data_IF_628163721780
#
_entry.id   IF_628163721780
#
_cell.length_a   1.000
_cell.length_b   1.000
_cell.length_c   1.000
_cell.angle_alpha   90.00
_cell.angle_beta   90.00
_cell.angle_gamma   90.00
#
_symmetry.space_group_name_H-M   'P 1'
#
loop_
_entity.id
_entity.type
_entity.pdbx_description
1 polymer ?
#
# COMPACT_ATOMS: atom_id res chain seq x y z
N UNK A 1 3.46 -8.49 -10.46
CA UNK A 1 3.84 -8.40 -9.08
C UNK A 1 4.79 -9.23 -8.17
N UNK A 2 4.29 -10.51 -7.42
CA UNK A 2 5.35 -11.39 -7.19
C UNK A 2 6.53 -11.42 -7.69
N UNK A 3 6.65 -12.11 -9.60
CA UNK A 3 8.10 -11.97 -10.26
C UNK A 3 8.77 -11.23 -10.29
N UNK A 4 8.31 -9.86 -10.17
CA UNK A 4 9.11 -8.61 -10.66
C UNK A 4 9.79 -8.10 -8.79
N UNK A 5 9.40 -8.10 -7.84
CA UNK A 5 9.51 -7.74 -6.49
C UNK A 5 10.39 -9.29 -6.33
N UNK A 6 10.40 -10.15 -6.49
CA UNK A 6 11.44 -11.29 -6.12
C UNK A 6 12.61 -10.82 -7.35
N UNK A 7 12.56 -11.18 -8.05
CA UNK A 7 13.54 -10.59 -9.33
C UNK A 7 14.63 -9.21 -9.27
N UNK A 8 13.70 -8.18 -8.01
CA UNK A 8 14.49 -7.17 -7.55
C UNK A 8 15.10 -7.27 -6.03
N UNK A 9 15.10 -8.37 -5.77
CA UNK A 9 16.12 -8.59 -4.77
C UNK A 9 14.79 -8.79 -3.14
N UNK A 10 13.50 -8.67 -3.61
CA UNK A 10 12.47 -8.98 -2.61
C UNK A 10 12.17 -10.14 -1.90
N UNK A 11 12.10 -10.22 -0.61
CA UNK A 11 11.33 -11.37 -0.10
C UNK A 11 10.00 -11.44 0.55
N UNK A 12 9.56 -11.92 -0.59
CA UNK A 12 8.09 -12.06 -0.48
C UNK A 12 7.52 -12.53 1.02
N UNK A 13 6.59 -12.54 1.71
CA UNK A 13 6.16 -12.89 2.89
C UNK A 13 4.65 -12.91 2.28
N UNK A 14 3.94 -13.87 3.28
CA UNK A 14 1.81 -14.13 2.86
C UNK A 14 1.65 -13.88 4.61
N UNK A 15 0.70 -12.92 4.64
CA UNK A 15 -0.57 -12.82 6.08
C UNK A 15 -2.07 -12.52 5.24
N UNK A 16 -2.48 -12.83 6.29
CA UNK A 16 -4.08 -12.67 6.20
C UNK A 16 -4.34 -11.31 7.14
N UNK A 17 -5.35 -10.70 6.61
CA UNK A 17 -5.91 -9.91 7.26
C UNK A 17 -5.13 -8.07 6.34
N UNK A 18 -6.24 -7.38 5.94
CA UNK A 18 -5.35 -5.73 5.46
C UNK A 18 -4.70 -5.02 6.59
N UNK A 19 -5.74 -4.42 7.59
CA UNK A 19 -5.02 -3.98 9.09
C UNK A 19 -3.55 -4.92 9.34
N UNK A 20 -3.60 -6.01 9.76
CA UNK A 20 -2.05 -6.62 9.97
C UNK A 20 -1.56 -6.16 9.00
N UNK A 21 -1.13 -6.75 7.63
CA UNK A 21 -0.37 -6.09 6.85
C UNK A 21 -0.04 -5.02 6.70
N UNK A 22 -0.81 -3.86 6.99
CA UNK A 22 -0.76 -2.41 7.32
C UNK A 22 0.18 -1.93 8.56
N UNK A 23 0.00 -2.57 9.26
CA UNK A 23 0.63 -3.07 10.87
C UNK A 23 2.23 -3.18 11.18
N UNK A 24 2.26 -4.79 9.83
CA UNK A 24 3.56 -4.98 9.66
C UNK A 24 4.36 -3.82 8.89
N UNK A 25 3.96 -3.53 8.18
CA UNK A 25 4.64 -2.20 7.27
C UNK A 25 5.05 -0.79 8.86
N UNK A 26 3.85 -0.65 9.32
CA UNK A 26 4.19 0.64 10.54
C UNK A 26 5.10 0.41 11.52
N UNK A 27 5.08 -0.85 11.88
CA UNK A 27 6.03 -2.02 12.90
C UNK A 27 7.48 -1.93 12.26
N UNK A 28 8.11 -1.99 10.44
CA UNK A 28 9.33 -1.86 10.46
C UNK A 28 9.17 -4.09 10.08
N UNK A 29 7.96 -4.51 10.39
CA UNK A 29 8.76 -6.00 10.26
C UNK A 29 8.94 -6.24 8.42
N UNK A 30 8.46 -5.63 8.22
CA UNK A 30 8.13 -5.67 6.25
C UNK A 30 8.54 -4.00 6.02
N UNK A 31 9.15 -4.25 4.87
CA UNK A 31 9.49 -3.02 4.02
C UNK A 31 8.33 -2.61 3.34
N UNK A 32 7.66 -3.24 3.22
CA UNK A 32 5.91 -2.44 2.47
C UNK A 32 5.10 -3.50 1.93
N UNK A 33 3.66 -3.50 1.79
CA UNK A 33 2.41 -3.68 1.54
C UNK A 33 2.32 -3.61 0.13
N UNK A 34 2.41 -4.32 -1.12
CA UNK A 34 1.59 -4.22 -2.31
C UNK A 34 0.54 -5.10 -2.34
N UNK A 35 -0.43 -4.71 -2.25
CA UNK A 35 -2.02 -5.07 -3.13
C UNK A 35 -2.72 -4.32 -4.67
N UNK A 36 -2.52 -5.40 -5.51
CA UNK A 36 -2.94 -5.25 -6.83
C UNK A 36 -4.62 -4.81 -6.99
N UNK A 37 -5.30 -5.45 -6.18
CA UNK A 37 -6.74 -5.84 -6.49
C UNK A 37 -7.44 -4.67 -5.34
N UNK A 38 -8.63 -4.43 -5.98
CA UNK A 38 -9.70 -3.98 -5.04
C UNK A 38 -10.38 -4.48 -4.04
N UNK A 39 -9.89 -5.21 -3.10
CA UNK A 39 -10.07 -5.91 -1.74
C UNK A 39 -10.03 -5.33 -0.72
N UNK A 40 -9.80 -3.81 -0.32
CA UNK A 40 -9.53 -3.29 0.85
C UNK A 40 -10.37 -1.91 0.79
N UNK A 41 -11.21 -1.30 1.72
CA UNK A 41 -11.85 -0.32 1.78
C UNK A 41 -11.16 0.52 3.15
N UNK A 42 -11.75 1.88 2.93
CA UNK A 42 -11.29 2.67 3.69
C UNK A 42 -10.62 2.88 5.19
N UNK A 43 -11.80 1.62 6.36
CA UNK A 43 -12.08 1.21 7.06
C UNK A 43 -11.17 0.54 7.43
N UNK A 44 -10.65 -0.36 6.00
CA UNK A 44 -9.00 -1.38 6.42
C UNK A 44 -8.02 -0.47 6.88
N UNK A 45 -7.59 0.37 6.02
CA UNK A 45 -6.50 1.71 5.69
C UNK A 45 -6.14 2.71 6.54
N UNK A 46 -6.94 3.55 6.71
CA UNK A 46 -7.31 4.74 7.51
C UNK A 46 -6.35 4.80 8.54
N UNK A 47 -6.87 4.01 9.57
CA UNK A 47 -5.85 4.29 10.96
C UNK A 47 -4.77 3.58 10.94
N UNK A 48 -4.13 2.98 10.35
CA UNK A 48 -2.86 2.52 9.75
C UNK A 48 -2.22 3.60 8.73
N UNK A 49 -2.45 4.32 7.88
CA UNK A 49 -2.18 4.77 7.22
C UNK A 49 -1.59 6.56 7.85
N UNK A 50 -2.33 6.93 8.98
CA UNK A 50 -2.12 7.95 10.03
C UNK A 50 -1.01 7.84 10.96
N UNK A 51 -0.91 6.83 11.18
CA UNK A 51 0.25 6.05 11.88
C UNK A 51 1.66 5.60 10.75
N UNK A 52 1.49 5.24 9.81
CA UNK A 52 2.45 4.80 8.18
C UNK A 52 2.92 6.83 8.42
N UNK A 53 2.57 7.61 7.98
CA UNK A 53 2.25 8.92 7.93
C UNK A 53 2.91 9.68 8.80
N UNK A 54 2.79 9.46 9.87
CA UNK A 54 3.48 9.87 11.18
C UNK A 54 4.83 9.09 11.70
N UNK A 55 5.15 8.48 10.74
CA UNK A 55 6.68 7.56 11.07
C UNK A 55 7.57 7.46 9.52
N UNK A 56 6.95 8.73 8.44
CA UNK A 56 8.00 9.11 7.47
C UNK A 56 7.44 8.10 5.82
N UNK A 57 6.34 6.89 6.58
CA UNK A 57 5.86 6.21 5.77
C UNK A 57 4.28 6.50 5.22
N UNK A 58 3.67 5.99 3.93
CA UNK A 58 1.93 6.28 3.49
C UNK A 58 1.59 4.98 3.05
N UNK A 59 0.68 5.39 2.32
CA UNK A 59 -0.18 4.55 1.78
C UNK A 59 -0.85 5.17 0.42
N UNK A 60 -0.30 4.70 -0.94
CA UNK A 60 -0.84 5.45 -1.94
C UNK A 60 -1.91 4.11 -3.30
N UNK A 61 -2.17 4.73 -3.95
CA UNK A 61 -2.53 4.06 -5.08
C UNK A 61 -1.97 3.08 -5.94
N UNK A 62 -2.11 2.01 -5.63
CA UNK A 62 -1.03 1.26 -6.82
C UNK A 62 -1.11 1.49 -8.36
N UNK A 63 -2.72 1.48 -8.50
CA UNK A 63 -2.47 1.63 -10.34
C UNK A 63 -2.54 3.29 -10.71
N UNK A 64 -1.86 4.21 -9.41
CA UNK A 64 -1.69 5.54 -10.23
C UNK A 64 -0.48 5.61 -9.79
N UNK A 65 0.63 4.99 -8.61
CA UNK A 65 2.19 4.53 -8.53
C UNK A 65 2.52 4.05 -9.86
N UNK A 66 1.92 3.34 -10.36
CA UNK A 66 2.06 2.45 -11.68
C UNK A 66 1.98 3.80 -12.81
N UNK A 67 1.26 4.57 -13.10
CA UNK A 67 1.67 5.70 -13.79
C UNK A 67 2.08 6.61 -13.64
N UNK A 68 2.87 6.57 -12.61
CA UNK A 68 3.74 7.74 -12.17
C UNK A 68 3.68 8.99 -10.90
N UNK A 69 1.98 9.02 -10.73
CA UNK A 69 1.41 9.19 -10.28
C UNK A 69 1.55 9.56 -8.54
N UNK A 70 2.38 9.64 -7.43
CA UNK A 70 2.25 9.22 -5.80
C UNK A 70 1.32 9.73 -5.24
N UNK A 71 0.08 9.33 -5.27
CA UNK A 71 -1.14 9.95 -4.80
C UNK A 71 -1.41 8.78 -3.29
N UNK A 72 -1.51 9.78 -2.39
CA UNK A 72 -1.88 9.23 -0.68
C UNK A 72 -3.31 8.62 -0.93
N UNK A 73 -4.08 7.64 -0.83
CA UNK A 73 -5.26 7.22 -0.54
C UNK A 73 -5.88 7.88 0.31
N UNK A 74 -6.95 8.46 -0.04
CA UNK A 74 -8.19 9.83 0.72
C UNK A 74 -9.58 8.94 1.19
N UNK A 75 -10.03 9.64 2.70
CA UNK A 75 -10.81 8.87 2.76
C UNK A 75 -12.46 9.95 2.81
N UNK A 76 -12.79 10.65 1.98
CA UNK A 76 -13.50 11.70 2.06
C UNK A 76 -14.80 12.22 1.78
N UNK A 77 -14.84 10.66 0.76
CA UNK A 77 -15.74 11.00 -0.87
C UNK A 77 -17.13 9.71 -0.65
N UNK A 78 -16.73 8.58 0.10
CA UNK A 78 -17.11 7.65 0.04
C UNK A 78 -18.57 7.79 0.93
N UNK A 79 -20.12 7.00 0.52
CA UNK A 79 -21.51 7.22 0.58
C UNK A 79 -21.89 5.35 0.18
N UNK A 80 -20.94 4.66 1.57
CA UNK A 80 -21.53 3.10 0.78
C UNK A 80 -20.35 2.19 0.79
N UNK A 81 -19.98 1.25 0.54
CA UNK A 81 -19.60 -0.14 0.06
C UNK A 81 -18.55 -0.12 -0.58
N UNK A 82 -18.91 0.44 -2.05
CA UNK A 82 -18.94 0.34 -3.23
C UNK A 82 -17.86 1.43 -2.91
N UNK A 83 -18.08 2.97 -2.60
CA UNK A 83 -17.52 3.74 -2.47
C UNK A 83 -16.82 4.59 -1.90
N UNK A 84 -16.61 3.63 -0.94
CA UNK A 84 -15.56 3.26 0.44
C UNK A 84 -14.30 2.16 -0.36
N UNK A 85 -14.16 1.48 -1.41
CA UNK A 85 -13.39 0.64 -2.09
C UNK A 85 -12.30 1.27 -2.58
N UNK A 86 -10.91 0.84 -2.23
CA UNK A 86 -9.58 1.38 -3.12
C UNK A 86 -9.47 0.82 -4.21
N UNK A 87 -10.25 1.24 -4.85
CA UNK A 87 -10.59 0.73 -6.23
C UNK A 87 -9.35 0.28 -6.90
N UNK A 88 -8.23 1.04 -6.75
CA UNK A 88 -6.74 1.04 -7.68
C UNK A 88 -6.10 0.01 -7.03
N UNK A 89 -6.38 -0.72 -6.33
CA UNK A 89 -5.28 -1.18 -5.24
C UNK A 89 -4.83 -0.53 -4.46
N UNK A 90 -3.61 -1.29 -3.26
CA UNK A 90 -2.26 -0.23 -2.62
C UNK A 90 -0.88 -0.23 -2.44
N UNK A 91 0.02 0.45 -2.29
CA UNK A 91 1.03 0.23 -1.66
C UNK A 91 0.93 0.99 -0.58
N UNK A 92 1.48 0.58 0.41
CA UNK A 92 1.97 0.72 1.62
C UNK A 92 3.53 0.73 1.79
N UNK A 93 3.90 2.00 2.81
CA UNK A 93 5.39 1.41 2.46
C UNK A 93 6.21 2.29 3.93
N UNK A 94 7.64 2.10 4.50
CA UNK A 94 7.89 2.24 5.53
C UNK A 94 8.37 3.89 5.37
N UNK A 95 9.49 4.15 4.07
CA UNK A 95 9.88 5.14 4.31
C UNK A 95 9.61 5.49 2.07
N UNK A 96 9.96 6.40 1.82
CA UNK A 96 9.73 7.09 0.46
C UNK A 96 11.02 6.19 -0.43
N UNK A 97 12.04 5.67 -0.40
CA UNK A 97 13.03 5.40 -0.67
C UNK A 97 12.67 4.01 -1.37
N UNK A 98 11.95 3.07 -0.30
CA UNK A 98 11.39 1.67 -0.30
C UNK A 98 10.52 2.17 -1.56
N UNK A 99 9.56 2.43 -1.75
CA UNK A 99 8.40 3.21 -2.53
C UNK A 99 8.84 3.37 -3.85
N UNK A 100 9.98 4.36 -4.23
CA UNK A 100 10.32 4.62 -5.40
C UNK A 100 10.69 3.16 -5.86
N UNK A 101 11.36 2.26 -5.25
CA UNK A 101 12.18 1.19 -5.56
C UNK A 101 10.97 0.07 -5.94
N UNK A 102 10.21 0.28 -5.23
CA UNK A 102 9.20 -0.94 -5.66
C UNK A 102 8.30 -0.66 -7.12
N UNK A 103 7.92 0.64 -7.12
CA UNK A 103 7.48 1.46 -8.19
C UNK A 103 7.89 0.88 -9.30
N UNK A 104 9.50 1.80 -9.68
CA UNK A 104 10.63 1.35 -10.38
C UNK A 104 10.54 -0.30 -11.05
N UNK A 105 10.20 -0.95 -10.03
CA UNK A 105 10.48 -2.46 -10.39
C UNK A 105 8.95 -3.18 -10.99
N UNK A 106 7.97 -2.62 -10.39
CA UNK A 106 7.10 -2.73 -11.02
C UNK A 106 5.82 -2.31 -12.68
N UNK A 107 6.58 -1.20 -12.72
CA UNK A 107 6.49 -0.69 -13.96
C UNK A 107 7.30 -1.37 -15.37
#
# INVERSE_FOLDING_TARGET
VKSRLTAGGFKLIEATGAGYKLLCVALRLVSAYVLSKPSTFYWDTCGIQAVLMATGGGVVSYSDALKGEINPLTYQKGRGTEQCCNQGGLIAYSDREILEEIVMLLK
#
